data_IF_810805463766
#
_entry.id   IF_810805463766
#
_cell.length_a   1.000
_cell.length_b   1.000
_cell.length_c   1.000
_cell.angle_alpha   90.00
_cell.angle_beta   90.00
_cell.angle_gamma   90.00
#
_symmetry.space_group_name_H-M   'P 1'
#
loop_
_entity.id
_entity.type
_entity.pdbx_description
1 polymer ?
#
# COMPACT_ATOMS: atom_id res chain seq x y z
N UNK A 1 -17.49 23.00 -9.76
CA UNK A 1 -16.67 22.79 -11.08
C UNK A 1 -15.39 22.79 -10.86
N UNK A 2 -14.98 23.93 -9.72
CA UNK A 2 -13.83 24.20 -9.34
C UNK A 2 -13.00 22.53 -8.23
N UNK A 3 -13.77 21.47 -8.49
CA UNK A 3 -13.26 20.22 -7.28
C UNK A 3 -12.22 19.75 -7.92
N UNK A 4 -12.29 19.54 -9.29
CA UNK A 4 -11.51 19.02 -10.54
C UNK A 4 -10.27 19.46 -10.31
N UNK A 5 -10.08 20.54 -9.46
CA UNK A 5 -8.76 21.10 -10.11
C UNK A 5 -7.27 20.09 -9.46
N UNK A 6 -7.46 19.00 -8.49
CA UNK A 6 -6.53 17.91 -8.15
C UNK A 6 -5.91 17.27 -9.45
N UNK A 7 -7.03 16.80 -10.41
CA UNK A 7 -6.52 16.26 -11.45
C UNK A 7 -5.36 16.89 -12.55
N UNK A 8 -5.15 17.81 -12.76
CA UNK A 8 -4.15 19.07 -13.56
C UNK A 8 -2.99 18.66 -12.54
N UNK A 9 -2.87 18.71 -11.65
CA UNK A 9 -1.91 18.69 -10.35
C UNK A 9 -1.31 17.08 -10.35
N UNK A 10 -2.31 16.73 -10.10
CA UNK A 10 -1.21 15.00 -10.63
C UNK A 10 -0.70 14.90 -11.91
N UNK A 11 -1.39 15.03 -12.38
CA UNK A 11 -0.92 14.87 -14.15
C UNK A 11 0.50 15.60 -14.26
N UNK A 12 0.08 16.86 -13.78
CA UNK A 12 1.11 17.74 -14.60
C UNK A 12 2.88 17.55 -13.24
N UNK A 13 2.13 17.02 -12.16
CA UNK A 13 3.35 16.33 -11.10
C UNK A 13 3.85 15.44 -11.25
N UNK A 14 3.53 14.61 -12.07
CA UNK A 14 3.78 13.31 -12.89
C UNK A 14 4.84 13.76 -14.27
N UNK A 15 3.89 14.08 -14.43
CA UNK A 15 5.08 14.34 -15.80
C UNK A 15 5.87 15.08 -15.77
N UNK A 16 6.80 15.93 -14.62
CA UNK A 16 7.40 16.74 -14.12
C UNK A 16 8.16 15.48 -12.91
N UNK A 17 7.74 14.24 -13.34
CA UNK A 17 8.40 13.08 -12.06
C UNK A 17 8.72 13.61 -10.75
N UNK A 18 8.10 14.28 -10.33
CA UNK A 18 8.15 14.19 -8.66
C UNK A 18 7.24 13.36 -7.93
N UNK A 19 8.21 12.91 -6.41
CA UNK A 19 7.71 12.36 -5.95
C UNK A 19 6.21 12.08 -5.76
N UNK A 20 5.69 10.87 -5.85
CA UNK A 20 4.40 10.42 -5.96
C UNK A 20 3.36 11.01 -4.42
N UNK A 21 3.86 10.82 -3.85
CA UNK A 21 3.46 11.33 -2.39
C UNK A 21 3.28 12.42 -1.92
N UNK A 22 4.33 13.30 -2.46
CA UNK A 22 4.03 14.86 -2.65
C UNK A 22 2.95 15.27 -3.18
N UNK A 23 2.98 14.71 -4.56
CA UNK A 23 2.00 15.29 -5.79
C UNK A 23 0.66 15.12 -5.47
N UNK A 24 0.24 13.55 -4.91
CA UNK A 24 -1.05 13.09 -4.25
C UNK A 24 -1.61 13.79 -3.04
N UNK A 25 -0.92 13.59 -2.23
CA UNK A 25 -1.15 15.21 -0.98
C UNK A 25 -1.67 16.43 -1.70
N UNK A 26 -0.55 17.08 -2.42
CA UNK A 26 -1.31 18.30 -2.82
C UNK A 26 -2.36 18.45 -3.46
N UNK A 27 -2.29 17.66 -4.61
CA UNK A 27 -3.72 17.34 -5.28
C UNK A 27 -4.86 17.21 -4.04
N UNK A 28 -4.78 16.45 -3.38
CA UNK A 28 -6.05 16.11 -2.46
C UNK A 28 -5.81 17.39 -1.32
N UNK A 29 -5.38 18.00 -0.88
CA UNK A 29 -5.57 19.50 -0.16
C UNK A 29 -6.01 20.35 -1.12
N UNK A 30 -5.68 20.63 -2.18
CA UNK A 30 -6.19 21.48 -3.23
C UNK A 30 -7.29 21.22 -3.66
N UNK A 31 -7.70 20.02 -4.09
CA UNK A 31 -9.29 19.77 -3.98
C UNK A 31 -10.20 19.55 -2.98
N UNK A 32 -9.97 19.43 -1.39
CA UNK A 32 -10.70 19.60 -0.13
C UNK A 32 -10.66 21.12 0.12
N UNK A 33 -9.82 21.94 -0.60
CA UNK A 33 -10.03 23.68 -0.31
C UNK A 33 -11.05 23.63 -1.09
N UNK A 34 -10.82 23.23 -2.79
CA UNK A 34 -11.77 23.79 -3.56
C UNK A 34 -13.12 23.27 -3.48
N UNK A 35 -13.50 22.22 -2.43
CA UNK A 35 -14.75 21.81 -2.40
C UNK A 35 -15.59 22.62 -0.95
N UNK A 36 -14.39 22.99 -0.27
CA UNK A 36 -14.95 24.13 0.64
C UNK A 36 -14.79 23.15 1.77
N UNK A 37 -14.23 22.48 2.26
CA UNK A 37 -13.94 21.36 3.48
C UNK A 37 -12.87 22.27 4.43
N UNK A 38 -13.33 22.17 6.01
CA UNK A 38 -12.38 22.59 6.60
C UNK A 38 -11.25 21.84 7.15
N UNK A 39 -10.46 22.40 7.33
CA UNK A 39 -9.06 21.51 7.05
C UNK A 39 -8.88 20.22 8.07
N UNK A 40 -9.44 20.54 8.94
CA UNK A 40 -9.86 18.98 9.43
C UNK A 40 -10.68 18.22 9.02
N UNK A 41 -11.67 18.14 7.97
CA UNK A 41 -12.57 17.84 7.21
C UNK A 41 -11.56 16.92 6.29
N UNK A 42 -10.79 17.94 5.60
CA UNK A 42 -9.34 17.38 4.89
C UNK A 42 -8.78 16.13 5.32
N UNK A 43 -8.20 16.14 6.44
CA UNK A 43 -7.45 15.13 7.45
C UNK A 43 -8.67 13.82 7.51
N UNK A 44 -9.44 14.26 7.87
CA UNK A 44 -10.72 13.49 8.20
C UNK A 44 -11.01 12.18 6.55
N UNK A 45 -10.78 12.88 5.68
CA UNK A 45 -11.50 12.50 4.78
C UNK A 45 -10.17 11.40 3.70
N UNK A 46 -9.08 12.05 4.32
CA UNK A 46 -7.76 11.20 4.09
C UNK A 46 -7.53 10.08 4.97
N UNK A 47 -8.17 10.17 6.55
CA UNK A 47 -8.11 8.99 7.21
C UNK A 47 -9.33 8.07 6.72
N UNK A 48 -10.30 8.42 6.58
CA UNK A 48 -11.13 8.03 6.17
C UNK A 48 -11.09 6.58 4.44
N UNK A 49 -10.45 7.47 3.54
CA UNK A 49 -10.13 7.39 2.66
C UNK A 49 -8.70 5.78 2.84
N UNK A 50 -7.69 6.35 3.34
CA UNK A 50 -6.79 4.84 4.02
C UNK A 50 -7.43 4.01 4.78
N UNK A 51 -8.75 4.35 5.79
CA UNK A 51 -9.50 3.08 6.20
C UNK A 51 -9.82 2.10 5.47
N UNK A 52 -10.96 2.92 4.49
CA UNK A 52 -11.86 2.40 3.59
C UNK A 52 -10.83 1.83 3.05
N UNK A 53 -9.66 1.89 2.41
CA UNK A 53 -8.39 1.23 1.33
C UNK A 53 -7.70 0.11 2.56
N UNK A 54 -8.32 -1.08 2.77
CA UNK A 54 -7.91 -2.14 3.76
C UNK A 54 -6.69 -2.65 3.18
N UNK A 55 -6.42 -2.58 2.08
CA UNK A 55 -5.21 -3.22 1.60
C UNK A 55 -3.73 -2.16 2.28
N UNK A 56 -3.86 -0.77 2.25
CA UNK A 56 -3.03 0.16 3.20
C UNK A 56 -2.70 0.01 4.81
N UNK A 57 -3.72 -0.77 5.29
CA UNK A 57 -3.53 -1.25 6.53
C UNK A 57 -3.10 -2.66 6.48
N UNK A 58 -3.17 -3.31 5.75
CA UNK A 58 -2.74 -4.79 5.78
C UNK A 58 -1.23 -4.71 6.04
N UNK A 59 -0.55 -3.97 5.30
CA UNK A 59 0.99 -3.90 6.10
C UNK A 59 1.52 -4.30 7.51
N UNK A 60 0.19 -3.48 7.85
CA UNK A 60 0.48 -3.31 9.54
C UNK A 60 0.02 -4.47 10.05
N UNK A 61 -0.72 -5.42 9.57
CA UNK A 61 -1.18 -6.40 10.17
C UNK A 61 -0.20 -7.90 9.61
N UNK A 62 0.30 -7.59 8.36
CA UNK A 62 0.88 -8.17 7.92
C UNK A 62 2.45 -8.48 8.89
N UNK A 63 2.99 -7.48 8.99
CA UNK A 63 3.80 -7.33 9.80
C UNK A 63 4.29 -8.17 10.99
N UNK A 64 3.55 -7.85 11.88
CA UNK A 64 3.38 -8.49 13.11
C UNK A 64 2.75 -9.99 13.42
N UNK A 65 1.96 -10.22 11.76
CA UNK A 65 1.55 -11.61 11.93
C UNK A 65 2.89 -12.93 10.83
N UNK A 66 3.69 -11.88 10.11
CA UNK A 66 4.71 -12.78 9.59
C UNK A 66 5.93 -12.55 10.73
N UNK A 67 5.61 -12.21 11.96
CA UNK A 67 6.72 -12.08 13.08
C UNK A 67 6.70 -13.17 14.06
N UNK A 68 5.63 -13.26 13.88
CA UNK A 68 4.91 -14.50 15.02
C UNK A 68 4.94 -15.69 14.78
N UNK A 69 4.85 -15.56 12.81
CA UNK A 69 5.16 -16.71 12.32
C UNK A 69 6.29 -17.52 12.22
N UNK A 70 7.07 -16.49 12.11
CA UNK A 70 8.60 -16.64 12.02
C UNK A 70 8.64 -17.00 13.57
N UNK A 71 9.05 -16.70 14.55
CA UNK A 71 9.27 -16.75 15.82
C UNK A 71 8.34 -18.39 15.94
N UNK A 72 7.60 -18.83 15.36
CA UNK A 72 7.35 -20.13 15.60
C UNK A 72 7.83 -21.19 14.43
N UNK A 73 8.69 -20.79 13.81
CA UNK A 73 9.87 -21.24 13.11
C UNK A 73 8.93 -21.90 11.80
N UNK A 74 8.01 -20.92 11.12
CA UNK A 74 7.77 -20.86 9.92
C UNK A 74 8.49 -21.07 8.70
N UNK A 75 9.90 -20.11 9.10
CA UNK A 75 11.17 -20.50 8.16
C UNK A 75 12.12 -21.81 8.54
N UNK A 76 11.58 -22.26 9.44
CA UNK A 76 12.10 -23.86 9.65
C UNK A 76 11.73 -24.63 8.80
N UNK A 77 10.48 -24.74 9.04
CA UNK A 77 9.56 -25.83 8.40
C UNK A 77 9.46 -25.45 7.35
N UNK A 78 9.45 -24.62 6.68
CA UNK A 78 9.49 -23.98 5.12
C UNK A 78 10.55 -24.78 4.53
N UNK A 79 11.69 -24.80 5.21
CA UNK A 79 13.53 -25.16 4.40
C UNK A 79 12.99 -26.39 4.48
N UNK A 80 12.43 -27.61 5.42
CA UNK A 80 12.45 -28.60 6.09
C UNK A 80 11.10 -29.32 4.85
N UNK A 81 10.25 -28.42 4.96
CA UNK A 81 9.45 -29.36 3.34
C UNK A 81 9.58 -28.85 2.24
N UNK A 82 10.37 -27.79 1.87
CA UNK A 82 11.14 -27.95 0.27
C UNK A 82 12.25 -28.96 0.61
N UNK A 83 13.00 -29.40 1.37
CA UNK A 83 14.55 -30.24 1.55
C UNK A 83 13.65 -31.73 1.04
N UNK A 84 12.50 -32.11 1.61
CA UNK A 84 11.82 -33.12 1.28
C UNK A 84 11.44 -33.74 -0.21
N UNK A 85 11.21 -32.39 -0.19
CA UNK A 85 10.28 -32.13 -2.08
C UNK A 85 11.37 -31.91 -3.04
N UNK A 86 12.68 -31.94 -2.29
CA UNK A 86 14.04 -32.10 -3.74
C UNK A 86 14.24 -33.60 -3.69
N UNK A 87 13.67 -34.62 -3.38
CA UNK A 87 13.69 -36.16 -3.39
C UNK A 87 12.86 -36.28 -4.74
N UNK A 88 12.05 -35.31 -5.26
CA UNK A 88 11.38 -35.35 -6.56
C UNK A 88 12.35 -34.37 -7.41
N UNK A 89 13.72 -35.00 -7.65
CA UNK A 89 14.21 -33.94 -8.67
C UNK A 89 13.61 -34.79 -10.53
N UNK A 90 13.79 -33.71 -11.34
CA UNK A 90 12.95 -33.82 -12.79
C UNK A 90 13.79 -35.10 -13.22
N UNK A 91 14.77 -35.95 -12.84
CA UNK A 91 15.15 -37.29 -13.41
C UNK A 91 14.44 -38.36 -12.84
N UNK A 92 13.49 -38.38 -11.81
CA UNK A 92 13.20 -39.59 -11.38
C UNK A 92 11.29 -39.69 -11.87
N UNK A 93 10.68 -38.80 -12.53
CA UNK A 93 9.71 -38.75 -12.79
C UNK A 93 10.08 -38.95 -14.85
N UNK A 94 10.71 -39.13 -15.25
CA UNK A 94 10.82 -39.20 -16.65
C UNK A 94 11.70 -40.86 -16.63
#
# INVERSE_FOLDING_TARGET
MGVLIGVPIVVLGFALRFNALLVVTIAGVATGIAAGLQTVEIVSAFGKAFADNRYMGLIWLTLPVIALLERNGLKQQARHLISRLHAATTGRVL
#
